data_IF_581485838077
#
_entry.id   IF_581485838077
#
_cell.length_a   1.000
_cell.length_b   1.000
_cell.length_c   1.000
_cell.angle_alpha   90.00
_cell.angle_beta   90.00
_cell.angle_gamma   90.00
#
_symmetry.space_group_name_H-M   'P 1'
#
loop_
_entity.id
_entity.type
_entity.pdbx_description
1 polymer ?
#
# COMPACT_ATOMS: atom_id res chain seq x y z
N UNK A 1 -24.74 7.16 8.13
CA UNK A 1 -23.71 6.56 8.85
C UNK A 1 -22.44 7.37 8.15
N UNK A 2 -21.51 7.64 8.51
CA UNK A 2 -20.39 7.79 7.98
C UNK A 2 -19.46 6.38 7.33
N UNK A 3 -19.39 6.66 5.86
CA UNK A 3 -18.44 5.02 5.73
C UNK A 3 -16.99 5.55 5.60
N UNK A 4 -16.97 4.45 6.97
CA UNK A 4 -14.88 4.73 6.86
C UNK A 4 -14.44 4.26 5.91
N UNK A 5 -14.00 4.78 5.00
CA UNK A 5 -13.26 4.59 3.36
C UNK A 5 -12.08 5.22 3.48
N UNK A 6 -10.83 4.71 2.52
CA UNK A 6 -9.54 5.46 2.89
C UNK A 6 -9.52 4.80 1.16
N UNK A 7 -8.61 6.12 0.82
CA UNK A 7 -7.57 5.85 -0.60
C UNK A 7 -6.04 6.06 -0.52
N UNK A 8 -5.09 4.96 -0.48
CA UNK A 8 -3.83 5.21 -0.36
C UNK A 8 -3.13 5.50 -1.47
N UNK A 9 -2.10 6.32 -1.35
CA UNK A 9 -1.52 7.13 -2.80
C UNK A 9 0.18 6.79 -1.91
N UNK A 10 0.79 5.78 -2.64
CA UNK A 10 2.18 5.52 -2.81
C UNK A 10 3.16 5.42 -3.81
N UNK A 11 4.09 5.72 -3.26
CA UNK A 11 5.42 5.17 -4.01
C UNK A 11 6.01 3.84 -3.81
N UNK A 12 6.06 2.63 -4.54
CA UNK A 12 6.85 1.73 -4.10
C UNK A 12 8.09 1.58 -4.93
N UNK A 13 9.14 1.08 -4.41
CA UNK A 13 10.48 0.83 -4.89
C UNK A 13 10.64 -0.25 -4.54
N UNK A 14 10.77 -1.39 -5.80
CA UNK A 14 11.32 -2.51 -6.20
C UNK A 14 12.76 -2.36 -6.16
N UNK A 15 13.95 -3.00 -5.62
CA UNK A 15 15.21 -3.13 -5.37
C UNK A 15 14.95 -4.57 -5.78
N UNK A 16 15.89 -4.68 -7.30
CA UNK A 16 16.00 -6.03 -7.71
C UNK A 16 17.58 -5.98 -7.80
N UNK A 17 18.91 -7.02 -7.65
CA UNK A 17 20.25 -7.27 -7.88
C UNK A 17 20.54 -6.36 -9.39
N UNK A 18 20.07 -6.37 -10.78
CA UNK A 18 20.60 -5.43 -11.42
C UNK A 18 20.25 -3.89 -12.20
N UNK A 19 18.36 -4.42 -11.27
CA UNK A 19 17.75 -3.10 -12.08
C UNK A 19 16.44 -2.42 -10.28
N UNK A 20 16.52 -1.26 -10.46
CA UNK A 20 15.38 -0.46 -9.49
C UNK A 20 14.37 -0.29 -10.22
N UNK A 21 12.82 -1.04 -9.90
CA UNK A 21 11.58 -0.15 -9.98
C UNK A 21 11.15 0.86 -9.39
N UNK A 22 10.72 1.95 -9.92
CA UNK A 22 9.50 2.87 -9.45
C UNK A 22 8.08 2.26 -9.49
N UNK A 23 7.06 2.11 -8.60
CA UNK A 23 5.62 2.13 -9.04
C UNK A 23 5.14 3.08 -8.54
N UNK A 24 4.24 3.55 -8.89
CA UNK A 24 2.71 4.16 -8.77
C UNK A 24 1.73 3.39 -7.81
N UNK A 25 1.52 3.71 -6.72
CA UNK A 25 0.63 2.45 -6.03
C UNK A 25 -0.28 3.04 -5.61
N UNK A 26 -1.61 2.98 -6.02
CA UNK A 26 -2.84 3.21 -5.57
C UNK A 26 -4.03 2.33 -5.02
N UNK A 27 -4.00 1.83 -3.61
CA UNK A 27 -4.87 1.24 -2.84
C UNK A 27 -6.19 1.76 -2.11
N UNK A 28 -7.08 1.28 -2.02
CA UNK A 28 -8.44 1.45 -1.24
C UNK A 28 -8.53 0.61 -0.01
N UNK A 29 -9.54 0.85 0.50
CA UNK A 29 -9.92 0.17 1.47
C UNK A 29 -11.14 0.75 2.48
N UNK A 30 -11.30 0.21 3.34
CA UNK A 30 -12.12 0.37 4.59
C UNK A 30 -12.05 0.05 5.82
N UNK A 31 -12.44 0.51 6.86
CA UNK A 31 -12.11 0.45 8.14
C UNK A 31 -13.27 -0.12 9.05
N UNK A 32 -13.23 -1.01 9.50
CA UNK A 32 -14.26 -2.00 10.08
C UNK A 32 -14.04 -1.93 11.77
N UNK A 33 -14.63 -1.26 12.82
CA UNK A 33 -14.59 -1.32 13.60
C UNK A 33 -14.50 -2.86 14.56
N UNK A 34 -14.05 -3.20 15.47
CA UNK A 34 -13.48 -4.83 15.93
C UNK A 34 -13.06 -4.25 17.35
N UNK A 35 -14.07 -5.31 18.60
CA UNK A 35 -13.42 -5.09 19.94
C UNK A 35 -11.61 -4.90 20.28
N UNK A 36 -11.72 -3.80 20.67
CA UNK A 36 -9.80 -3.55 21.19
C UNK A 36 -9.60 -4.97 22.11
N UNK A 37 -8.17 -5.00 21.16
CA UNK A 37 -7.25 -6.37 22.27
C UNK A 37 -5.97 -5.55 22.85
N UNK A 38 -5.48 -6.47 23.79
CA UNK A 38 -3.75 -6.01 23.73
C UNK A 38 -3.35 -6.01 22.43
N UNK A 39 -3.67 -6.24 21.24
CA UNK A 39 -2.55 -6.37 20.17
C UNK A 39 -3.59 -5.33 19.14
N UNK A 40 -4.52 -5.11 19.29
CA UNK A 40 -5.45 -4.08 18.37
C UNK A 40 -5.87 -2.96 19.47
N UNK A 41 -5.23 -1.65 20.43
CA UNK A 41 -5.84 -1.42 21.26
C UNK A 41 -7.01 -0.24 20.47
N UNK A 42 -6.97 0.08 19.51
CA UNK A 42 -7.77 0.77 18.52
C UNK A 42 -9.30 0.23 18.21
N UNK A 43 -9.19 -1.04 17.83
CA UNK A 43 -9.79 -1.79 17.36
C UNK A 43 -10.58 -1.42 15.73
N UNK A 44 -9.74 -1.13 15.19
CA UNK A 44 -9.68 -1.14 13.80
C UNK A 44 -9.50 -2.09 12.94
N UNK A 45 -9.77 -2.67 12.20
CA UNK A 45 -9.40 -3.50 11.11
C UNK A 45 -9.90 -3.25 9.55
N UNK A 46 -8.86 -3.27 8.80
CA UNK A 46 -8.78 -2.84 7.53
C UNK A 46 -9.27 -4.07 7.00
N UNK A 47 -10.67 -3.97 5.71
CA UNK A 47 -11.40 -4.54 5.21
C UNK A 47 -11.34 -4.40 3.96
N UNK A 48 -11.72 -5.19 2.85
CA UNK A 48 -12.05 -5.00 1.37
C UNK A 48 -10.49 -3.94 0.61
N UNK A 49 -9.59 -4.50 1.37
CA UNK A 49 -8.36 -3.76 0.57
C UNK A 49 -7.94 -4.35 -1.11
N UNK A 50 -8.05 -3.24 -1.86
CA UNK A 50 -7.75 -3.74 -3.14
C UNK A 50 -7.09 -2.51 -3.96
N UNK A 51 -6.32 -3.29 -4.83
CA UNK A 51 -5.13 -2.26 -5.77
C UNK A 51 -6.08 -1.78 -6.89
N UNK A 52 -6.18 -0.67 -6.94
CA UNK A 52 -6.22 0.15 -8.05
C UNK A 52 -6.00 0.61 -9.20
N UNK A 53 -4.38 1.03 -8.63
CA UNK A 53 -3.40 1.40 -9.67
C UNK A 53 -1.81 0.93 -9.39
N UNK A 54 -1.34 -0.13 -10.23
CA UNK A 54 0.18 -0.99 -9.78
C UNK A 54 0.83 -0.45 -10.93
N UNK A 55 1.27 0.84 -11.42
CA UNK A 55 2.28 1.46 -12.81
C UNK A 55 3.63 1.38 -12.37
N UNK A 56 4.38 0.86 -13.06
CA UNK A 56 5.49 1.14 -13.64
C UNK A 56 6.19 2.72 -13.86
N UNK A 57 6.69 3.61 -13.29
CA UNK A 57 6.93 4.76 -13.66
C UNK A 57 8.23 4.96 -13.67
N UNK A 58 9.42 4.52 -13.03
CA UNK A 58 10.27 4.47 -13.41
C UNK A 58 11.37 3.33 -13.60
N UNK A 59 12.41 2.90 -14.24
CA UNK A 59 13.32 1.67 -14.24
C UNK A 59 15.00 2.43 -14.35
N UNK A 60 15.42 2.05 -13.54
CA UNK A 60 17.32 2.33 -13.50
C UNK A 60 17.80 0.80 -13.20
N UNK A 61 18.86 0.53 -14.51
CA UNK A 61 19.84 -0.45 -14.54
C UNK A 61 20.68 0.13 -13.56
N UNK A 62 21.31 -0.67 -12.15
CA UNK A 62 22.69 -0.49 -11.84
C UNK A 62 23.78 -1.00 -12.72
N UNK A 63 24.59 0.19 -12.68
CA UNK A 63 25.74 -0.24 -13.13
C UNK A 63 26.69 -0.91 -12.47
N UNK A 64 27.20 -1.76 -13.16
CA UNK A 64 28.10 -2.81 -12.77
C UNK A 64 29.87 -2.35 -12.95
N UNK A 65 30.02 -1.49 -12.26
CA UNK A 65 31.46 -1.10 -12.02
C UNK A 65 32.13 -2.31 -11.97
#
# INVERSE_FOLDING_TARGET
KEKMEFTYYGRQRIERRSNILMLELVTVGQLKRVPRTENNPHGLLIVNWRTLLNKDIEQKTKSNY
#
